data_IF_013255879695
#
_entry.id   IF_013255879695
#
_cell.length_a   1.000
_cell.length_b   1.000
_cell.length_c   1.000
_cell.angle_alpha   90.00
_cell.angle_beta   90.00
_cell.angle_gamma   90.00
#
_symmetry.space_group_name_H-M   'P 1'
#
loop_
_entity.id
_entity.type
_entity.pdbx_description
1 polymer ?
#
# COMPACT_ATOMS: atom_id res chain seq x y z
N UNK A 1 2.97 -10.64 10.06
CA UNK A 1 2.98 -10.41 8.77
C UNK A 1 2.06 -11.45 7.85
N UNK A 2 0.82 -11.16 6.77
CA UNK A 2 0.08 -11.59 5.99
C UNK A 2 0.57 -11.37 4.13
N UNK A 3 0.95 -12.18 3.14
CA UNK A 3 1.42 -12.34 2.19
C UNK A 3 -0.14 -12.47 1.25
N UNK A 4 -0.27 -10.98 0.09
CA UNK A 4 -1.22 -10.98 -0.32
C UNK A 4 -0.98 -10.72 -1.91
N UNK A 5 -1.81 -10.36 -2.56
CA UNK A 5 -1.68 -9.70 -4.13
C UNK A 5 -2.66 -8.48 -4.11
N UNK A 6 -2.12 -7.92 -5.19
CA UNK A 6 -3.15 -6.47 -5.79
C UNK A 6 -4.29 -7.08 -6.55
N UNK A 7 -5.29 -6.84 -6.94
CA UNK A 7 -6.19 -7.26 -7.77
C UNK A 7 -7.50 -6.33 -7.52
N UNK A 8 -8.20 -6.71 -8.36
CA UNK A 8 -9.77 -6.29 -8.56
C UNK A 8 -10.92 -6.43 -7.70
N UNK A 9 -11.35 -5.75 -7.31
CA UNK A 9 -12.78 -5.63 -5.95
C UNK A 9 -13.68 -7.08 -6.75
N UNK A 10 -14.19 -7.44 -8.26
CA UNK A 10 -14.56 -8.48 -8.79
C UNK A 10 -14.20 -10.08 -8.35
N UNK A 11 -15.32 -10.80 -8.95
CA UNK A 11 -15.08 -11.96 -8.66
C UNK A 11 -13.84 -12.83 -9.78
N UNK A 12 -13.74 -12.19 -10.74
CA UNK A 12 -12.57 -12.89 -11.23
C UNK A 12 -10.96 -12.04 -9.98
N UNK A 13 -11.14 -11.04 -10.07
CA UNK A 13 -10.01 -10.46 -8.79
C UNK A 13 -10.12 -11.40 -7.73
N UNK A 14 -10.74 -11.69 -7.20
CA UNK A 14 -10.78 -12.45 -6.01
C UNK A 14 -10.96 -13.50 -6.07
N UNK A 15 -10.92 -14.39 -7.07
CA UNK A 15 -10.67 -15.84 -7.62
C UNK A 15 -9.09 -16.48 -8.21
N UNK A 16 -8.83 -15.05 -8.49
CA UNK A 16 -7.49 -15.07 -8.96
C UNK A 16 -6.25 -15.20 -7.77
N UNK A 17 -6.85 -14.60 -6.37
CA UNK A 17 -6.13 -14.63 -5.33
C UNK A 17 -5.64 -16.33 -4.73
N UNK A 18 -6.82 -16.77 -5.11
CA UNK A 18 -7.04 -18.34 -4.77
C UNK A 18 -6.16 -19.54 -5.68
N UNK A 19 -6.26 -18.71 -7.24
CA UNK A 19 -5.82 -19.40 -8.00
C UNK A 19 -3.65 -19.41 -7.99
N UNK A 20 -3.66 -17.97 -7.60
CA UNK A 20 -2.23 -18.18 -6.66
C UNK A 20 -1.35 -18.89 -5.52
N UNK A 21 -2.61 -19.51 -4.91
CA UNK A 21 -2.57 -20.29 -3.69
C UNK A 21 -2.67 -19.38 -2.47
N UNK A 22 -2.62 -17.93 -2.68
CA UNK A 22 -2.53 -16.76 -1.31
C UNK A 22 -4.33 -16.53 -0.64
N UNK A 23 -4.48 -16.22 0.15
CA UNK A 23 -5.53 -15.77 0.77
C UNK A 23 -5.93 -14.08 1.08
N UNK A 24 -5.00 -13.62 0.68
CA UNK A 24 -5.18 -12.25 1.17
C UNK A 24 -5.23 -11.27 -0.19
N UNK A 25 -6.28 -10.48 -0.23
CA UNK A 25 -5.93 -9.21 -1.62
C UNK A 25 -5.71 -7.72 -1.15
N UNK A 26 -5.50 -7.25 -1.93
CA UNK A 26 -5.43 -5.62 -1.75
C UNK A 26 -6.48 -5.34 -3.02
N UNK A 27 -7.39 -4.57 -2.68
CA UNK A 27 -8.03 -3.80 -3.96
C UNK A 27 -7.60 -2.70 -4.63
N UNK A 28 -7.30 -2.79 -5.71
CA UNK A 28 -6.98 -1.52 -6.56
C UNK A 28 -8.03 -0.83 -6.86
N UNK A 29 -8.33 0.60 -6.81
CA UNK A 29 -9.31 1.52 -7.27
C UNK A 29 -9.17 2.58 -7.81
N UNK A 30 -8.77 2.34 -9.12
CA UNK A 30 -8.11 3.57 -9.43
C UNK A 30 -8.68 5.17 -9.94
N UNK A 31 -8.74 5.77 -10.24
CA UNK A 31 -9.67 6.92 -10.91
C UNK A 31 -10.61 6.65 -11.90
N UNK A 32 -11.57 7.04 -12.40
CA UNK A 32 -12.76 6.50 -12.95
C UNK A 32 -13.15 5.88 -12.54
N UNK A 33 -13.31 4.76 -11.62
CA UNK A 33 -14.01 4.32 -10.80
C UNK A 33 -14.80 5.10 -9.94
N UNK A 34 -15.97 4.92 -9.79
CA UNK A 34 -17.14 5.73 -9.09
C UNK A 34 -17.40 5.22 -7.42
N UNK A 35 -16.59 5.63 -6.50
CA UNK A 35 -17.10 5.60 -4.87
C UNK A 35 -18.40 4.98 -4.58
N UNK A 36 -19.05 5.33 -5.04
CA UNK A 36 -20.65 4.90 -4.97
C UNK A 36 -20.93 3.67 -5.60
N UNK A 37 -20.94 3.73 -6.59
CA UNK A 37 -20.84 2.20 -7.37
C UNK A 37 -20.32 1.38 -6.49
N UNK A 38 -18.92 1.60 -6.15
CA UNK A 38 -17.81 0.71 -5.53
C UNK A 38 -18.86 -0.26 -4.09
N UNK A 39 -19.23 1.22 -3.91
CA UNK A 39 -20.10 0.94 -2.13
C UNK A 39 -20.91 0.14 -2.35
N UNK A 40 -21.79 0.53 -3.52
CA UNK A 40 -23.15 -0.41 -3.77
C UNK A 40 -22.85 -1.62 -4.26
N UNK A 41 -21.91 -2.00 -4.36
CA UNK A 41 -21.19 -3.32 -4.54
C UNK A 41 -20.74 -4.56 -4.03
N UNK A 42 -21.27 -3.75 -2.34
CA UNK A 42 -20.89 -4.83 -0.86
C UNK A 42 -20.96 -6.05 -0.81
N UNK A 43 -22.49 -6.22 -1.33
CA UNK A 43 -23.19 -7.46 -1.11
C UNK A 43 -22.46 -8.77 -1.86
N UNK A 44 -22.29 -8.01 -2.70
CA UNK A 44 -21.57 -8.83 -3.94
C UNK A 44 -20.38 -9.25 -3.95
N UNK A 45 -19.46 -8.34 -3.14
CA UNK A 45 -18.21 -8.27 -2.80
C UNK A 45 -18.16 -9.58 -1.27
N UNK A 46 -18.72 -9.43 -0.84
CA UNK A 46 -19.03 -9.90 0.32
C UNK A 46 -19.02 -11.52 0.09
N UNK A 47 -20.20 -11.45 -0.94
CA UNK A 47 -20.72 -13.24 -1.25
C UNK A 47 -19.13 -13.90 -1.95
N UNK A 48 -18.63 -13.11 -2.57
CA UNK A 48 -17.13 -13.26 -3.59
C UNK A 48 -16.10 -13.92 -2.53
N UNK A 49 -15.78 -13.24 -1.85
CA UNK A 49 -14.92 -13.17 -0.90
C UNK A 49 -15.14 -14.35 0.25
N UNK A 50 -16.74 -14.89 0.75
CA UNK A 50 -16.79 -15.52 1.41
C UNK A 50 -16.72 -17.15 0.88
N UNK A 51 -17.50 -17.20 -0.74
CA UNK A 51 -17.08 -18.14 -1.75
C UNK A 51 -15.71 -18.70 -1.90
N UNK A 52 -14.98 -17.81 -1.99
CA UNK A 52 -13.22 -17.79 -2.71
C UNK A 52 -12.72 -18.02 -0.94
N UNK A 53 -13.25 -17.86 0.15
CA UNK A 53 -12.41 -17.65 1.81
C UNK A 53 -10.96 -16.76 1.23
N UNK A 54 -11.42 -15.42 0.85
CA UNK A 54 -10.57 -14.63 0.88
C UNK A 54 -10.83 -13.26 1.68
N UNK A 55 -9.94 -13.17 2.15
CA UNK A 55 -9.67 -11.89 3.71
C UNK A 55 -8.97 -10.64 2.56
N UNK A 56 -9.54 -9.24 2.92
CA UNK A 56 -8.83 -8.06 2.27
C UNK A 56 -8.11 -7.45 3.03
N UNK A 57 -6.95 -6.93 2.97
CA UNK A 57 -5.58 -6.82 4.18
C UNK A 57 -5.79 -4.97 3.40
N UNK A 58 -6.03 -4.32 2.60
CA UNK A 58 -5.46 -2.88 2.35
C UNK A 58 -6.76 -2.81 1.22
N UNK A 59 -7.48 -1.84 0.73
CA UNK A 59 -7.82 -1.04 -0.61
C UNK A 59 -7.32 0.36 -0.77
N UNK A 60 -7.47 0.61 -2.01
CA UNK A 60 -6.67 2.11 -2.43
C UNK A 60 -6.84 2.47 -3.65
N UNK A 61 -6.91 3.54 -3.52
CA UNK A 61 -7.31 4.56 -4.86
C UNK A 61 -6.05 5.60 -5.16
N UNK A 62 -5.65 4.90 -6.89
CA UNK A 62 -4.69 5.79 -7.49
C UNK A 62 -4.97 7.22 -8.44
N UNK A 63 -4.30 7.91 -8.74
CA UNK A 63 -4.29 9.04 -9.97
C UNK A 63 -6.07 9.92 -9.64
N UNK A 64 -5.97 10.34 -8.43
CA UNK A 64 -7.02 10.80 -8.28
C UNK A 64 -6.78 12.54 -7.92
N UNK A 65 -6.65 13.72 -7.98
CA UNK A 65 -6.72 14.94 -7.75
C UNK A 65 -7.90 15.18 -6.73
N UNK A 66 -7.28 15.48 -5.18
CA UNK A 66 -7.88 15.80 -4.39
C UNK A 66 -8.57 17.31 -3.88
N UNK A 67 -7.33 18.34 -4.49
CA UNK A 67 -7.28 19.34 -4.14
C UNK A 67 -7.10 20.25 -5.48
N UNK A 68 -8.16 21.32 -5.33
CA UNK A 68 -7.62 22.13 -6.98
C UNK A 68 -6.64 23.00 -6.81
N UNK A 69 -6.01 23.93 -7.62
CA UNK A 69 -5.03 24.82 -7.45
C UNK A 69 -5.13 25.74 -6.42
N UNK A 70 -5.84 26.37 -5.97
CA UNK A 70 -6.25 27.06 -4.87
C UNK A 70 -5.74 25.99 -3.61
N UNK A 71 -5.87 25.02 -3.94
CA UNK A 71 -5.38 23.83 -2.21
C UNK A 71 -7.10 23.99 -1.75
N UNK A 72 -8.01 24.30 -2.30
CA UNK A 72 -9.48 23.82 -1.70
C UNK A 72 -9.49 22.42 -1.47
N UNK A 73 -10.29 21.69 -1.00
CA UNK A 73 -11.06 19.98 -1.03
C UNK A 73 -11.74 20.26 -2.53
N UNK A 74 -11.29 19.55 -3.34
CA UNK A 74 -12.50 18.95 -4.22
C UNK A 74 -13.65 18.21 -4.16
N UNK A 75 -14.66 18.33 -3.76
CA UNK A 75 -15.59 17.54 -2.98
C UNK A 75 -15.97 16.45 -2.84
N UNK A 76 -16.43 16.27 -4.96
CA UNK A 76 -17.00 15.01 -5.26
C UNK A 76 -15.41 13.65 -5.12
N UNK A 77 -14.43 14.51 -5.32
CA UNK A 77 -13.48 13.73 -4.69
C UNK A 77 -13.16 13.08 -3.20
N UNK A 78 -13.42 13.53 -2.55
CA UNK A 78 -13.52 13.82 -0.46
C UNK A 78 -14.87 12.56 -0.66
N UNK A 79 -16.05 12.85 -1.16
CA UNK A 79 -17.15 11.83 -1.29
C UNK A 79 -16.79 10.29 -1.48
N UNK A 80 -15.91 10.52 -2.90
CA UNK A 80 -15.38 9.21 -3.20
C UNK A 80 -14.66 8.68 -2.23
N UNK A 81 -14.03 9.25 -1.48
CA UNK A 81 -12.65 8.61 -0.50
C UNK A 81 -13.33 8.20 0.68
N UNK A 82 -14.68 8.69 1.01
CA UNK A 82 -15.53 8.54 2.26
C UNK A 82 -16.16 7.57 2.00
N UNK A 83 -16.65 6.96 0.40
CA UNK A 83 -17.45 6.02 -0.06
C UNK A 83 -16.57 4.32 0.18
N UNK A 84 -15.49 4.77 -0.45
CA UNK A 84 -14.93 3.88 -0.60
C UNK A 84 -14.24 3.56 1.61
N UNK A 85 -13.44 4.56 1.88
CA UNK A 85 -13.61 3.90 3.44
C UNK A 85 -14.70 3.40 4.10
N UNK A 86 -15.78 3.77 3.92
CA UNK A 86 -17.34 2.59 3.89
C UNK A 86 -16.98 1.54 3.62
N UNK A 87 -16.70 1.37 2.48
CA UNK A 87 -16.69 -0.06 1.55
C UNK A 87 -16.00 -0.88 2.30
N UNK A 88 -14.54 -0.22 2.67
CA UNK A 88 -13.50 -1.00 3.22
C UNK A 88 -13.82 -1.75 4.60
N UNK A 89 -14.86 -0.76 5.25
CA UNK A 89 -15.14 -1.30 6.75
C UNK A 89 -16.39 -2.36 6.25
N UNK A 90 -17.56 -2.04 5.32
CA UNK A 90 -18.56 -3.01 5.08
C UNK A 90 -17.74 -4.48 4.97
N UNK A 91 -16.37 -4.62 3.97
CA UNK A 91 -16.09 -6.00 3.32
C UNK A 91 -14.82 -6.61 4.53
N UNK A 92 -14.62 -5.56 6.01
CA UNK A 92 -13.89 -5.87 6.64
C UNK A 92 -12.06 -5.71 6.05
N UNK A 93 -11.91 -4.81 5.52
CA UNK A 93 -10.87 -4.39 5.05
C UNK A 93 -10.11 -3.28 6.05
N UNK A 94 -8.60 -3.28 6.59
CA UNK A 94 -8.50 -2.86 7.94
C UNK A 94 -7.98 -0.95 7.06
N UNK A 95 -7.52 -1.16 6.05
CA UNK A 95 -6.74 0.21 5.61
C UNK A 95 -6.96 0.18 4.41
N UNK A 96 -7.27 1.83 4.05
CA UNK A 96 -7.66 2.38 3.11
C UNK A 96 -6.43 3.37 2.97
N UNK A 97 -5.77 3.04 1.61
CA UNK A 97 -4.80 3.80 0.90
C UNK A 97 -5.26 5.42 -0.20
N UNK A 98 -4.45 6.22 -0.14
CA UNK A 98 -4.84 6.86 -0.90
C UNK A 98 -3.62 7.94 -1.10
N UNK A 99 -3.59 9.03 -1.31
CA UNK A 99 -2.84 10.34 -1.85
C UNK A 99 -3.06 11.23 -2.05
N UNK A 100 -2.83 12.77 -2.13
CA UNK A 100 -2.48 14.18 -2.28
C UNK A 100 -1.97 15.36 -2.98
N UNK A 101 -2.34 15.67 -4.35
CA UNK A 101 -1.60 15.99 -5.37
C UNK A 101 -1.45 17.13 -4.50
N UNK A 102 -0.35 17.89 -5.50
CA UNK A 102 0.40 19.25 -5.12
C UNK A 102 -0.27 19.99 -6.07
N UNK A 103 -0.69 21.35 -5.41
CA UNK A 103 -0.44 22.33 -6.38
C UNK A 103 0.50 23.55 -7.00
N UNK A 104 0.52 23.64 -8.13
CA UNK A 104 1.39 24.64 -8.24
C UNK A 104 1.87 26.05 -8.39
N UNK A 105 0.17 26.46 -7.75
CA UNK A 105 0.33 27.87 -7.20
C UNK A 105 0.88 27.67 -5.55
N UNK A 106 1.02 27.03 -5.04
CA UNK A 106 0.65 26.94 -3.43
C UNK A 106 2.18 26.72 -3.10
N UNK A 107 3.01 27.26 -2.21
CA UNK A 107 4.68 27.11 -1.98
C UNK A 107 4.21 25.82 -1.23
N UNK A 108 5.32 24.90 -0.38
CA UNK A 108 5.19 23.42 -0.03
C UNK A 108 4.53 23.33 1.02
N UNK A 109 4.97 24.54 2.17
CA UNK A 109 3.96 24.66 3.18
C UNK A 109 2.40 24.67 2.76
N UNK A 110 2.18 25.30 1.97
CA UNK A 110 0.59 25.50 1.85
C UNK A 110 0.25 24.20 1.25
N UNK A 111 1.13 23.51 0.24
CA UNK A 111 0.47 22.30 0.05
C UNK A 111 0.03 21.42 1.32
N UNK A 112 1.15 21.19 2.24
CA UNK A 112 1.06 20.29 3.11
C UNK A 112 -0.04 20.84 4.19
N UNK A 113 -0.22 22.08 3.94
CA UNK A 113 -1.57 22.44 5.28
C UNK A 113 -2.97 21.80 4.21
N UNK A 114 -3.17 22.46 3.12
CA UNK A 114 -4.06 22.06 2.22
C UNK A 114 -4.17 20.09 2.23
N UNK A 115 -2.76 19.46 1.82
CA UNK A 115 -3.14 17.99 2.15
C UNK A 115 -3.86 17.96 3.50
N UNK A 116 -3.03 17.80 4.37
CA UNK A 116 -3.23 18.28 5.86
C UNK A 116 -5.07 18.02 6.40
N UNK A 117 -5.71 19.01 6.12
CA UNK A 117 -7.31 19.26 6.07
C UNK A 117 -8.02 18.43 5.29
N UNK A 118 -7.50 17.72 3.99
CA UNK A 118 -7.76 16.50 3.28
C UNK A 118 -7.82 15.32 4.06
N UNK A 119 -6.79 15.12 4.41
CA UNK A 119 -6.17 13.70 5.46
C UNK A 119 -7.14 13.60 6.69
N UNK A 120 -7.38 14.76 7.23
CA UNK A 120 -7.74 15.01 9.07
C UNK A 120 -9.37 14.44 8.31
N UNK A 121 -9.86 14.71 7.32
CA UNK A 121 -11.53 14.41 7.27
C UNK A 121 -11.00 12.69 6.83
N UNK A 122 -10.42 11.93 6.10
CA UNK A 122 -10.22 10.61 6.20
C UNK A 122 -9.87 9.98 7.06
N UNK A 123 -8.95 10.48 8.37
CA UNK A 123 -8.51 10.07 9.19
C UNK A 123 -10.11 9.93 10.61
N UNK A 124 -10.24 11.12 10.26
CA UNK A 124 -11.80 11.03 11.49
C UNK A 124 -13.04 9.88 10.39
N UNK A 125 -13.06 9.66 9.15
CA UNK A 125 -14.53 8.95 8.84
C UNK A 125 -13.34 7.60 9.19
N UNK A 126 -12.27 7.22 8.79
CA UNK A 126 -11.68 5.93 9.16
C UNK A 126 -11.61 5.36 10.34
N UNK A 127 -11.58 6.65 11.91
CA UNK A 127 -12.16 6.27 13.23
C UNK A 127 -13.35 5.69 13.25
N UNK A 128 -14.21 6.08 12.15
CA UNK A 128 -15.58 5.96 12.27
C UNK A 128 -16.21 4.80 11.98
N UNK A 129 -14.97 4.71 10.81
CA UNK A 129 -15.35 3.00 10.33
C UNK A 129 -14.23 1.70 10.94
N UNK A 130 -13.27 2.19 11.68
CA UNK A 130 -12.28 0.96 11.93
C UNK A 130 -11.54 0.99 10.54
N UNK A 131 -11.53 2.12 10.35
CA UNK A 131 -10.45 1.55 8.98
C UNK A 131 -9.30 2.40 9.24
N UNK A 132 -7.73 2.30 8.87
CA UNK A 132 -6.63 2.88 8.94
C UNK A 132 -6.72 3.42 7.82
N UNK A 133 -5.85 4.87 7.54
CA UNK A 133 -5.69 5.90 6.45
C UNK A 133 -4.37 5.62 6.20
N UNK A 134 -3.99 5.24 5.14
CA UNK A 134 -2.22 5.39 4.78
C UNK A 134 -1.95 6.62 3.69
N UNK A 135 -1.07 6.94 3.42
CA UNK A 135 -0.76 7.76 2.24
C UNK A 135 0.33 6.96 1.51
N UNK A 136 0.38 6.92 0.11
CA UNK A 136 1.18 6.01 -0.35
C UNK A 136 2.26 6.69 -1.04
N UNK A 137 3.60 6.27 -1.37
CA UNK A 137 4.83 6.93 -1.89
C UNK A 137 4.75 6.29 -2.91
N UNK A 138 3.85 6.75 -3.52
CA UNK A 138 3.97 6.25 -4.75
C UNK A 138 3.45 8.04 -5.93
N UNK A 139 4.15 8.64 -6.35
CA UNK A 139 3.97 9.82 -7.41
C UNK A 139 2.80 10.23 -7.91
N UNK A 140 2.26 9.43 -8.37
CA UNK A 140 0.98 9.29 -9.27
C UNK A 140 -0.28 9.89 -8.43
N UNK A 141 -0.15 11.35 -8.99
CA UNK A 141 -1.22 12.18 -8.28
C UNK A 141 -1.38 12.41 -6.89
N UNK A 142 0.04 12.53 -6.04
CA UNK A 142 0.79 12.48 -5.07
C UNK A 142 1.70 13.17 -4.56
N UNK A 143 1.94 13.96 -3.55
CA UNK A 143 3.23 14.81 -3.70
C UNK A 143 3.82 14.45 -2.37
N UNK A 144 2.97 13.62 -1.43
CA UNK A 144 3.69 12.79 0.17
C UNK A 144 4.77 11.75 -0.23
N UNK A 145 5.62 12.05 -0.49
CA UNK A 145 6.73 10.31 -0.56
C UNK A 145 7.48 10.25 -0.37
N UNK A 146 7.99 11.17 0.22
CA UNK A 146 9.21 11.28 1.35
C UNK A 146 9.41 11.60 2.92
N UNK A 147 10.43 11.92 3.36
CA UNK A 147 10.39 12.19 4.80
C UNK A 147 10.20 13.86 5.09
N UNK A 148 10.04 14.77 3.98
CA UNK A 148 10.24 15.98 3.55
C UNK A 148 8.81 16.07 4.34
N UNK A 149 8.13 15.76 3.47
CA UNK A 149 6.15 15.85 3.82
C UNK A 149 5.92 15.35 4.88
N UNK A 150 6.38 13.66 5.14
CA UNK A 150 5.80 13.13 6.18
C UNK A 150 6.41 13.90 7.40
N UNK A 151 7.37 14.56 7.46
CA UNK A 151 7.55 15.56 8.74
C UNK A 151 6.61 16.33 9.10
N UNK A 152 6.10 16.96 8.16
CA UNK A 152 4.84 18.32 8.79
C UNK A 152 3.50 17.74 8.62
N UNK A 153 3.41 16.93 7.80
CA UNK A 153 2.33 16.13 7.90
C UNK A 153 1.51 14.79 9.04
N UNK A 154 1.98 14.48 9.49
CA UNK A 154 2.48 13.29 10.56
C UNK A 154 2.37 14.33 12.08
N UNK A 155 2.69 15.47 12.13
CA UNK A 155 2.58 16.72 13.02
C UNK A 155 1.10 17.12 12.80
N UNK A 156 0.74 17.11 11.76
CA UNK A 156 -0.91 17.89 11.85
C UNK A 156 -1.86 16.85 11.78
N UNK A 157 -1.28 15.84 11.48
CA UNK A 157 -2.82 14.67 11.12
C UNK A 157 -2.53 13.25 11.92
N UNK A 158 -2.92 13.39 13.49
CA UNK A 158 -2.81 12.17 14.40
C UNK A 158 -3.79 10.96 13.65
N UNK A 159 -3.07 9.80 14.13
CA UNK A 159 -3.56 8.42 13.05
C UNK A 159 -3.34 8.11 11.45
N UNK A 160 -2.79 9.36 10.97
CA UNK A 160 -2.28 8.82 9.69
C UNK A 160 -0.78 7.92 9.35
N UNK A 161 -1.16 6.89 8.62
CA UNK A 161 -0.09 6.04 8.38
C UNK A 161 0.75 5.87 6.65
N UNK A 162 1.41 4.95 6.59
CA UNK A 162 2.24 5.00 5.26
C UNK A 162 1.67 3.54 4.52
N UNK A 163 1.25 3.46 3.36
CA UNK A 163 1.47 2.73 2.41
C UNK A 163 2.78 2.73 1.75
N UNK A 164 3.88 1.61 2.32
CA UNK A 164 4.95 1.95 1.61
C UNK A 164 5.41 1.10 0.46
N UNK A 165 6.21 1.32 -0.39
CA UNK A 165 6.76 0.81 -1.29
C UNK A 165 8.58 1.02 -1.99
N UNK A 166 9.34 0.25 -1.44
CA UNK A 166 10.30 0.66 -1.44
C UNK A 166 10.68 0.91 -2.99
N UNK A 167 10.49 0.44 -3.84
CA UNK A 167 10.55 0.77 -5.09
C UNK A 167 9.95 2.17 -5.86
N UNK A 168 9.55 2.81 -5.29
CA UNK A 168 9.19 4.36 -5.53
C UNK A 168 10.40 5.52 -4.92
N UNK A 169 10.44 4.55 -3.71
CA UNK A 169 11.45 5.48 -2.61
C UNK A 169 13.26 5.17 -4.11
N UNK A 170 13.41 4.04 -4.50
CA UNK A 170 14.44 4.12 -5.25
C UNK A 170 14.17 4.38 -6.55
N UNK A 171 12.75 4.72 -7.14
CA UNK A 171 12.81 5.51 -8.28
C UNK A 171 12.99 6.94 -8.38
N UNK A 172 12.40 7.64 -6.89
CA UNK A 172 12.33 8.83 -6.64
C UNK A 172 13.87 9.23 -6.31
N UNK A 173 14.67 8.35 -6.04
CA UNK A 173 16.23 8.79 -5.90
C UNK A 173 17.02 8.08 -6.99
N UNK A 174 16.66 8.00 -8.23
CA UNK A 174 17.10 7.28 -9.05
C UNK A 174 18.47 6.18 -8.56
N UNK A 175 17.73 5.31 -8.27
CA UNK A 175 18.36 4.16 -7.13
C UNK A 175 18.82 3.85 -6.01
N UNK A 176 19.80 3.06 -5.17
CA UNK A 176 20.28 3.58 -4.17
C UNK A 176 19.44 2.82 -2.87
N UNK A 177 19.74 2.71 -1.80
CA UNK A 177 19.55 1.61 -0.67
C UNK A 177 18.43 2.87 0.64
N UNK A 178 18.12 4.47 0.21
CA UNK A 178 17.47 5.35 0.93
C UNK A 178 16.31 4.60 1.53
N UNK A 179 15.65 3.42 0.83
CA UNK A 179 14.51 3.43 1.61
C UNK A 179 14.76 2.63 2.83
N UNK A 180 15.95 2.22 2.62
CA UNK A 180 15.84 1.55 4.37
C UNK A 180 16.58 1.95 5.38
N UNK A 181 16.69 3.64 4.97
CA UNK A 181 16.97 4.53 6.48
C UNK A 181 15.69 4.95 6.73
N UNK A 182 14.48 5.21 5.57
CA UNK A 182 13.22 5.78 5.31
C UNK A 182 12.17 4.99 6.50
N UNK A 183 12.79 3.33 5.76
CA UNK A 183 11.98 2.13 6.77
C UNK A 183 12.51 2.47 8.68
N UNK A 184 13.52 2.47 8.77
CA UNK A 184 14.08 2.45 9.78
C UNK A 184 13.57 3.71 10.46
N UNK A 185 13.52 4.92 10.32
CA UNK A 185 12.55 5.70 10.84
C UNK A 185 11.39 6.50 10.68
N UNK A 186 10.53 5.84 9.60
CA UNK A 186 9.71 5.47 9.99
C UNK A 186 8.47 4.38 9.76
N UNK A 187 9.36 3.36 10.21
CA UNK A 187 8.65 1.80 9.87
C UNK A 187 7.31 1.77 10.51
N UNK A 188 7.19 2.59 12.00
CA UNK A 188 6.52 2.01 12.72
C UNK A 188 4.81 2.79 12.12
N UNK A 189 5.06 4.05 11.22
CA UNK A 189 4.24 4.03 10.50
C UNK A 189 2.84 3.76 9.56
N UNK A 190 3.88 2.56 9.14
CA UNK A 190 3.61 1.49 8.11
C UNK A 190 2.32 1.08 8.28
N UNK A 191 1.48 1.34 7.54
CA UNK A 191 0.20 0.47 7.43
C UNK A 191 -0.07 -0.41 6.92
N UNK A 192 0.48 -0.33 5.63
CA UNK A 192 0.30 -1.31 4.67
C UNK A 192 1.77 -1.26 3.88
N UNK A 193 2.03 -2.47 3.42
CA UNK A 193 3.48 -2.49 2.67
C UNK A 193 3.21 -3.67 1.34
N UNK A 194 3.93 -2.84 0.33
CA UNK A 194 3.97 -3.49 -1.04
C UNK A 194 5.34 -4.03 -1.32
N UNK A 195 5.62 -5.23 -2.34
CA UNK A 195 6.84 -5.94 -2.60
C UNK A 195 6.50 -5.99 -4.07
N UNK A 196 7.25 -5.40 -4.52
CA UNK A 196 7.30 -4.65 -5.80
C UNK A 196 8.54 -4.51 -6.47
N UNK A 197 9.56 -4.84 -7.38
CA UNK A 197 10.77 -5.39 -8.04
C UNK A 197 10.76 -4.05 -8.37
N UNK A 198 12.21 -3.98 -8.67
CA UNK A 198 12.97 -2.61 -9.20
C UNK A 198 14.53 -2.86 -9.57
N UNK A 199 14.94 -3.09 -10.61
CA UNK A 199 16.53 -2.47 -11.32
C UNK A 199 16.54 -1.43 -11.73
N UNK A 200 17.92 -1.00 -10.99
CA UNK A 200 18.42 0.31 -11.89
C UNK A 200 19.87 -0.63 -12.19
N UNK A 201 20.04 0.07 -13.49
CA UNK A 201 21.43 -0.31 -14.12
C UNK A 201 22.31 1.09 -14.21
N UNK A 202 23.65 1.38 -13.81
CA UNK A 202 24.36 2.60 -14.21
C UNK A 202 23.76 4.10 -13.94
N UNK A 203 22.57 3.64 -12.51
CA UNK A 203 22.03 4.94 -12.35
C UNK A 203 20.26 5.18 -12.99
N UNK A 204 20.76 4.03 -13.71
CA UNK A 204 19.10 4.16 -15.02
C UNK A 204 18.13 2.64 -14.31
N UNK A 205 16.96 3.55 -14.35
CA UNK A 205 15.98 2.66 -13.87
C UNK A 205 15.45 1.43 -15.61
N UNK A 206 15.99 0.25 -15.51
CA UNK A 206 15.84 -0.97 -16.78
C UNK A 206 14.67 -1.46 -16.87
N UNK A 207 14.58 -1.90 -15.63
CA UNK A 207 12.94 -2.71 -15.50
C UNK A 207 12.00 -2.93 -13.88
N UNK A 208 10.80 -3.12 -13.73
CA UNK A 208 10.18 -3.51 -12.58
C UNK A 208 9.84 -5.24 -12.69
N UNK A 209 11.22 -5.75 -12.04
CA UNK A 209 10.79 -7.31 -12.33
C UNK A 209 10.51 -8.39 -11.10
N UNK A 210 9.39 -9.62 -11.00
CA UNK A 210 8.95 -10.39 -10.33
C UNK A 210 10.26 -9.74 -9.21
N UNK A 211 9.60 -9.72 -8.00
CA UNK A 211 10.32 -9.25 -6.79
C UNK A 211 10.84 -10.92 -6.73
N UNK A 212 12.67 -10.74 -6.36
CA UNK A 212 13.17 -11.53 -5.90
C UNK A 212 14.36 -11.83 -7.43
N UNK A 213 14.28 -11.20 -8.58
CA UNK A 213 14.60 -10.94 -9.75
C UNK A 213 15.36 -9.01 -9.78
N UNK A 214 14.84 -8.70 -8.69
CA UNK A 214 15.29 -7.45 -8.57
C UNK A 214 16.61 -7.01 -7.90
N UNK A 215 16.74 -5.10 -7.30
CA UNK A 215 17.95 -4.96 -6.59
C UNK A 215 17.24 -4.69 -5.13
N UNK A 216 16.55 -4.58 -4.93
CA UNK A 216 15.49 -4.60 -3.31
C UNK A 216 16.59 -5.78 -2.54
N UNK A 217 16.98 -5.15 -1.26
CA UNK A 217 17.37 -6.07 0.05
C UNK A 217 16.23 -6.59 0.48
N UNK A 218 15.60 -7.99 0.29
CA UNK A 218 14.19 -8.12 0.80
C UNK A 218 14.62 -8.39 2.17
N UNK A 219 15.82 -9.27 2.41
CA UNK A 219 16.10 -9.87 3.83
C UNK A 219 16.49 -8.42 4.76
N UNK A 220 16.94 -7.47 4.61
CA UNK A 220 16.87 -6.31 5.37
C UNK A 220 15.66 -5.66 5.40
N UNK A 221 14.46 -5.37 4.56
CA UNK A 221 13.45 -4.92 4.47
C UNK A 221 12.40 -5.95 5.47
N UNK A 222 12.69 -7.37 5.08
CA UNK A 222 11.73 -7.77 6.22
C UNK A 222 12.13 -7.99 7.66
N UNK A 223 13.61 -7.65 7.87
CA UNK A 223 13.99 -7.29 9.25
C UNK A 223 13.61 -6.63 9.95
N UNK A 224 13.71 -5.46 9.05
CA UNK A 224 13.46 -3.76 9.52
C UNK A 224 11.39 -4.24 9.73
N UNK A 225 10.87 -4.92 9.07
CA UNK A 225 9.22 -4.69 9.52
C UNK A 225 9.20 -5.76 10.44
N UNK A 226 9.86 -6.55 10.70
CA UNK A 226 9.56 -7.58 12.28
C UNK A 226 10.04 -6.67 12.98
N UNK A 227 11.90 -6.14 13.42
CA UNK A 227 11.99 -5.00 14.55
C UNK A 227 10.89 -3.74 14.46
N UNK A 228 10.37 -3.32 14.06
CA UNK A 228 9.35 -2.21 13.95
C UNK A 228 7.79 -2.93 14.28
N UNK A 229 7.58 -4.06 14.10
CA UNK A 229 6.66 -4.98 14.81
C UNK A 229 5.17 -4.64 14.17
N UNK A 230 5.89 -4.74 12.24
CA UNK A 230 4.84 -4.50 11.58
C UNK A 230 4.01 -5.78 11.35
N UNK A 231 3.16 -5.76 11.07
CA UNK A 231 1.95 -7.10 11.53
C UNK A 231 0.72 -7.07 10.57
N UNK A 232 0.92 -6.21 9.18
CA UNK A 232 0.08 -5.63 8.35
C UNK A 232 0.01 -7.03 6.91
N UNK A 233 -0.56 -6.81 5.99
CA UNK A 233 -0.66 -7.45 4.92
C UNK A 233 0.93 -6.95 4.01
N UNK A 234 1.57 -7.78 3.14
CA UNK A 234 3.08 -6.82 2.80
C UNK A 234 1.92 -8.00 0.78
N UNK A 235 1.55 -6.72 0.01
CA UNK A 235 1.10 -7.08 -1.35
C UNK A 235 2.15 -7.26 -2.31
N UNK A 236 2.06 -8.01 -3.03
CA UNK A 236 2.62 -8.33 -3.79
C UNK A 236 1.94 -7.01 -5.08
N UNK A 237 2.81 -6.42 -5.90
CA UNK A 237 2.44 -5.63 -7.03
C UNK A 237 3.27 -6.67 -8.78
N UNK A 238 2.89 -6.47 -9.42
CA UNK A 238 3.49 -7.25 -10.58
C UNK A 238 3.29 -5.75 -11.29
N UNK A 239 4.49 -5.28 -11.80
CA UNK A 239 4.14 -3.83 -12.82
C UNK A 239 5.08 -3.63 -13.80
N UNK A 240 6.10 -5.16 -14.16
CA UNK A 240 6.38 -4.86 -15.43
C UNK A 240 5.92 -4.81 -16.48
N UNK A 241 6.09 -3.89 -17.37
CA UNK A 241 4.97 -3.64 -18.71
C UNK A 241 6.09 -5.29 -19.78
N UNK A 242 7.12 -5.69 -19.36
CA UNK A 242 8.05 -6.63 -19.78
C UNK A 242 7.73 -8.07 -19.80
N UNK A 243 7.10 -8.18 -18.56
CA UNK A 243 6.47 -9.30 -18.09
C UNK A 243 4.84 -9.80 -18.30
N UNK A 244 4.69 -9.95 -19.49
CA UNK A 244 3.60 -10.25 -19.93
C UNK A 244 2.90 -11.73 -20.26
N UNK A 245 1.81 -11.90 -20.21
CA UNK A 245 1.68 -13.28 -20.82
C UNK A 245 1.69 -14.48 -19.83
N UNK A 246 2.57 -15.34 -20.82
CA UNK A 246 3.02 -16.14 -19.33
C UNK A 246 4.17 -16.08 -18.20
N UNK A 247 4.69 -14.87 -19.03
CA UNK A 247 6.03 -14.85 -18.33
C UNK A 247 5.45 -13.78 -16.94
N UNK A 248 4.14 -13.16 -16.98
CA UNK A 248 3.57 -12.19 -15.96
C UNK A 248 3.03 -13.58 -15.03
N UNK A 249 2.58 -14.34 -15.00
CA UNK A 249 1.80 -15.82 -14.38
C UNK A 249 2.78 -16.32 -13.38
N UNK A 250 3.98 -16.76 -14.05
CA UNK A 250 5.45 -17.37 -14.17
C UNK A 250 5.66 -16.30 -12.88
N UNK A 251 5.90 -14.98 -13.15
CA UNK A 251 6.76 -13.84 -12.29
C UNK A 251 5.99 -13.77 -10.63
N UNK A 252 4.68 -14.03 -10.96
CA UNK A 252 3.70 -13.97 -9.51
C UNK A 252 4.05 -15.25 -8.75
N UNK A 253 4.25 -16.37 -9.46
CA UNK A 253 4.40 -17.45 -8.41
C UNK A 253 6.35 -17.75 -8.16
N UNK A 254 6.89 -17.51 -9.02
CA UNK A 254 8.41 -16.72 -8.50
C UNK A 254 8.50 -16.14 -7.58
N UNK A 255 8.20 -15.12 -7.44
CA UNK A 255 7.70 -13.50 -6.22
C UNK A 255 7.25 -14.78 -4.94
N UNK A 256 6.35 -15.06 -4.67
CA UNK A 256 5.50 -16.11 -3.86
C UNK A 256 6.28 -17.23 -3.48
N UNK A 257 6.81 -17.40 -4.06
CA UNK A 257 7.85 -18.78 -3.73
C UNK A 257 9.20 -17.99 -2.88
N UNK A 258 9.42 -16.64 -3.43
CA UNK A 258 10.92 -16.13 -3.20
C UNK A 258 10.73 -15.21 -1.99
N UNK A 259 9.24 -14.83 -1.61
CA UNK A 259 9.16 -14.24 -0.46
C UNK A 259 8.46 -15.01 0.66
N UNK A 260 8.00 -15.92 0.22
CA UNK A 260 7.25 -17.18 1.26
C UNK A 260 8.05 -17.41 2.84
N UNK A 261 9.26 -17.66 2.33
CA UNK A 261 10.38 -17.90 3.60
C UNK A 261 10.15 -17.06 4.74
N UNK A 262 9.91 -15.65 4.22
CA UNK A 262 9.80 -14.17 5.19
C UNK A 262 9.02 -14.44 6.33
N UNK A 263 7.79 -15.02 5.72
CA UNK A 263 6.82 -15.29 6.76
C UNK A 263 6.63 -16.13 7.60
N UNK A 264 6.97 -15.56 8.99
CA UNK A 264 6.36 -16.58 9.94
C UNK A 264 4.89 -17.29 9.98
N UNK A 265 5.36 -18.93 9.61
CA UNK A 265 3.56 -19.50 9.47
C UNK A 265 2.96 -19.29 10.68
N UNK A 266 1.30 -19.10 10.73
CA UNK A 266 0.63 -18.95 11.77
C UNK A 266 0.73 -19.80 12.67
N UNK A 267 1.57 -21.11 12.51
CA UNK A 267 1.23 -22.20 13.69
C UNK A 267 2.60 -22.76 13.97
N UNK A 268 3.55 -21.98 13.66
CA UNK A 268 4.94 -21.67 14.24
C UNK A 268 4.80 -21.45 15.54
N UNK A 269 4.96 -22.77 16.84
CA UNK A 269 5.31 -22.45 17.51
C UNK A 269 6.67 -22.18 18.15
N UNK A 270 7.17 -20.87 18.33
CA UNK A 270 8.72 -20.25 18.76
C UNK A 270 8.61 -21.03 20.06
N UNK A 271 10.11 -20.81 20.91
CA UNK A 271 10.25 -20.92 22.09
C UNK A 271 9.87 -19.06 22.72
N UNK A 272 8.52 -18.80 23.70
CA UNK A 272 8.61 -18.08 24.50
C UNK A 272 9.86 -17.38 24.98
N UNK A 273 10.26 -15.76 24.54
CA UNK A 273 10.87 -14.93 25.53
C UNK A 273 12.25 -14.69 25.42
N UNK A 274 12.79 -15.77 25.35
CA UNK A 274 14.28 -15.48 25.76
C UNK A 274 15.20 -15.84 24.53
N UNK A 275 16.00 -14.52 24.43
CA UNK A 275 17.11 -14.45 23.35
C UNK A 275 17.65 -15.60 23.73
N UNK A 276 18.24 -16.22 22.69
CA UNK A 276 18.82 -17.92 23.21
C UNK A 276 20.46 -17.27 23.05
N UNK A 277 21.04 -16.30 23.32
CA UNK A 277 22.45 -15.99 23.04
C UNK A 277 22.52 -14.47 24.18
N UNK A 278 21.48 -14.48 25.15
CA UNK A 278 21.69 -13.67 26.47
C UNK A 278 22.20 -14.93 27.19
N UNK A 279 22.84 -15.13 27.97
CA UNK A 279 23.22 -15.82 28.95
C UNK A 279 22.30 -15.51 30.27
#
# INVERSE_FOLDING_TARGET
MKLGLITTWNEDGIKRIRDYGLENAEFCINEGNDGAKVLASVNEVKANLAKYDVKVGASGRWGSKRIDEEGKIIDSALEHDLNLIKFCSEIGCPVYNCGVNASGKLTFEQNCDAASLYLTKLVEAGKANNVKIAVYNCIWENFIHSPAEWDIIFKNVDGLGIKYDPSHCINHNGGGEKYLSEMRDYGEKIFHFHLKGVVYIDGKKYDEPPVGLDSVRWCNVFDILYTKNYNGQCSLEPHSPLWMGRKASWGVHFSINYVKPFFIPEDFVGRNGTNPYQP
#
